data_IF_317721950547
#
_entry.id   IF_317721950547
#
_cell.length_a   1.000
_cell.length_b   1.000
_cell.length_c   1.000
_cell.angle_alpha   90.00
_cell.angle_beta   90.00
_cell.angle_gamma   90.00
#
_symmetry.space_group_name_H-M   'P 1'
#
loop_
_entity.id
_entity.type
_entity.pdbx_description
1 polymer ?
#
# COMPACT_ATOMS: atom_id res chain seq x y z
N UNK A 1 -106.69 12.39 29.47
CA UNK A 1 -107.22 11.18 29.81
C UNK A 1 -106.21 10.28 30.03
N UNK A 2 -105.69 9.76 31.49
CA UNK A 2 -105.13 9.06 32.16
C UNK A 2 -103.70 7.84 31.57
N UNK A 3 -102.63 7.86 31.83
CA UNK A 3 -102.31 7.55 32.94
C UNK A 3 -100.87 6.95 33.40
N UNK A 4 -100.22 7.27 34.35
CA UNK A 4 -99.05 6.40 35.12
C UNK A 4 -98.12 6.14 34.19
N UNK A 5 -96.66 6.83 35.10
CA UNK A 5 -95.92 6.25 36.05
C UNK A 5 -95.37 4.61 36.00
N UNK A 6 -94.10 4.50 36.11
CA UNK A 6 -93.11 3.95 36.88
C UNK A 6 -91.83 4.22 36.51
N UNK A 7 -90.96 4.88 37.49
CA UNK A 7 -89.79 4.11 38.31
C UNK A 7 -88.93 2.90 37.27
N UNK A 8 -87.50 3.10 37.66
CA UNK A 8 -86.75 2.17 38.27
C UNK A 8 -85.40 2.44 37.85
N UNK A 9 -84.51 3.10 39.21
CA UNK A 9 -83.01 3.14 38.81
C UNK A 9 -82.15 1.63 38.30
N UNK A 10 -81.13 2.37 38.30
CA UNK A 10 -79.67 1.08 38.51
C UNK A 10 -78.95 1.44 37.28
N UNK A 11 -77.64 1.84 36.94
CA UNK A 11 -76.74 2.15 37.68
C UNK A 11 -75.16 1.79 36.90
N UNK A 12 -74.43 3.31 37.10
CA UNK A 12 -72.93 2.17 37.07
C UNK A 12 -72.37 2.11 35.38
N UNK A 13 -71.66 2.52 35.44
CA UNK A 13 -70.40 2.01 34.28
C UNK A 13 -69.80 2.51 33.70
N UNK A 14 -69.20 3.73 33.35
CA UNK A 14 -67.96 4.64 32.88
C UNK A 14 -66.85 3.73 32.83
N UNK A 15 -66.71 3.08 31.77
CA UNK A 15 -65.45 2.41 31.58
C UNK A 15 -64.77 3.30 30.57
N UNK A 16 -64.18 4.28 30.84
CA UNK A 16 -62.73 5.08 30.40
C UNK A 16 -61.47 3.68 29.74
N UNK A 17 -61.60 3.45 28.83
CA UNK A 17 -60.43 2.55 27.59
C UNK A 17 -59.56 3.54 27.36
N UNK A 18 -58.68 3.41 28.47
CA UNK A 18 -56.80 4.43 28.25
C UNK A 18 -56.67 3.58 27.33
N UNK A 19 -56.56 3.66 25.89
CA UNK A 19 -55.61 3.06 24.95
C UNK A 19 -54.27 3.48 25.17
N UNK A 20 -53.24 2.98 25.40
CA UNK A 20 -51.90 3.10 25.94
C UNK A 20 -51.34 3.05 24.18
N UNK A 21 -51.15 3.46 23.39
CA UNK A 21 -50.25 3.50 22.19
C UNK A 21 -49.41 3.06 22.53
N UNK A 22 -48.51 1.95 22.83
CA UNK A 22 -46.84 1.39 22.67
C UNK A 22 -46.05 1.77 21.31
N UNK A 23 -45.67 3.26 21.04
CA UNK A 23 -44.66 3.59 20.28
C UNK A 23 -43.64 2.26 20.53
N UNK A 24 -43.64 1.56 19.94
CA UNK A 24 -42.51 0.68 20.11
C UNK A 24 -41.47 1.50 18.31
N UNK A 25 -40.35 2.19 19.53
CA UNK A 25 -39.25 2.54 18.20
C UNK A 25 -38.33 1.66 18.04
N UNK A 26 -38.57 1.38 16.46
CA UNK A 26 -37.59 0.21 16.46
C UNK A 26 -36.28 1.15 16.20
N UNK A 27 -35.75 0.49 16.72
CA UNK A 27 -34.16 1.25 16.97
C UNK A 27 -33.64 0.46 15.72
N UNK A 28 -33.53 1.58 14.28
CA UNK A 28 -32.51 0.97 13.44
C UNK A 28 -31.15 0.99 13.62
N UNK A 29 -30.29 0.04 13.88
CA UNK A 29 -28.93 -0.23 14.41
C UNK A 29 -28.27 0.94 13.28
N UNK A 30 -27.53 1.98 13.55
CA UNK A 30 -26.35 2.08 12.78
C UNK A 30 -25.78 1.40 12.14
N UNK A 31 -25.48 0.80 11.19
CA UNK A 31 -24.72 -0.01 10.78
C UNK A 31 -23.69 1.20 10.50
N UNK A 32 -22.65 1.24 11.89
CA UNK A 32 -21.09 1.76 11.70
C UNK A 32 -20.78 1.36 10.10
N UNK A 33 -20.69 2.55 9.58
CA UNK A 33 -19.86 2.43 8.30
C UNK A 33 -18.38 1.72 8.47
N UNK A 34 -17.98 0.68 7.92
CA UNK A 34 -16.67 -0.10 7.47
C UNK A 34 -15.45 1.47 7.26
N UNK A 35 -14.77 0.99 8.07
CA UNK A 35 -13.29 1.53 7.60
C UNK A 35 -13.21 0.71 6.40
N UNK A 36 -12.46 1.81 5.16
CA UNK A 36 -12.10 1.62 3.55
C UNK A 36 -11.07 1.45 3.34
N UNK A 37 -10.00 0.38 3.38
CA UNK A 37 -8.65 0.63 2.92
C UNK A 37 -8.15 0.62 1.77
N UNK A 38 -7.91 2.05 0.48
CA UNK A 38 -7.92 1.83 -0.52
C UNK A 38 -6.71 0.64 -1.18
N UNK A 39 -6.64 0.05 -2.41
CA UNK A 39 -5.92 -0.80 -2.56
C UNK A 39 -4.47 -0.38 -2.51
N UNK A 40 -3.44 -1.05 -2.24
CA UNK A 40 -2.36 -0.95 -2.07
C UNK A 40 -2.28 0.10 -0.58
N UNK A 41 -3.17 0.57 -0.12
CA UNK A 41 -2.74 1.89 0.93
C UNK A 41 -2.63 0.73 2.76
N UNK A 42 -2.02 1.26 3.14
CA UNK A 42 -1.82 1.34 4.57
C UNK A 42 -3.09 2.11 5.30
N UNK A 43 -3.55 2.80 5.06
CA UNK A 43 -4.35 4.34 5.33
C UNK A 43 -6.10 3.70 5.07
N UNK A 44 -6.79 3.86 5.63
CA UNK A 44 -7.80 3.49 5.63
C UNK A 44 -8.79 4.98 6.08
N UNK A 45 -10.51 5.23 5.74
CA UNK A 45 -11.49 6.21 6.00
C UNK A 45 -12.53 5.37 6.34
N UNK A 46 -13.52 5.80 6.74
CA UNK A 46 -14.90 5.51 6.31
C UNK A 46 -15.42 6.60 4.97
N UNK A 47 -15.33 5.83 4.01
CA UNK A 47 -15.10 7.33 2.66
C UNK A 47 -16.60 8.12 2.84
N UNK A 48 -16.61 9.31 2.80
CA UNK A 48 -17.43 10.45 2.16
C UNK A 48 -18.88 9.68 1.41
N UNK A 49 -20.13 9.61 1.59
CA UNK A 49 -21.06 9.18 0.84
C UNK A 49 -20.79 9.57 -0.80
N UNK A 50 -21.27 9.23 -1.58
CA UNK A 50 -21.14 9.26 -2.68
C UNK A 50 -19.56 8.96 -3.52
N UNK A 51 -18.46 9.14 -2.25
CA UNK A 51 -17.24 8.51 -3.04
C UNK A 51 -16.42 7.02 -3.03
N UNK A 52 -16.26 6.50 -4.35
CA UNK A 52 -15.42 5.12 -4.63
C UNK A 52 -13.96 5.69 -4.59
N UNK A 53 -13.53 4.45 -4.81
CA UNK A 53 -12.26 4.14 -4.43
C UNK A 53 -11.79 4.06 -5.94
N UNK A 54 -10.66 5.35 -6.60
CA UNK A 54 -9.86 5.81 -7.06
C UNK A 54 -9.35 5.07 -8.13
N UNK A 55 -9.07 4.82 -9.09
CA UNK A 55 -8.41 4.23 -10.07
C UNK A 55 -6.66 4.82 -10.44
N UNK A 56 -7.00 6.09 -10.33
CA UNK A 56 -5.90 7.18 -10.53
C UNK A 56 -5.00 6.95 -9.75
N UNK A 57 -5.23 7.09 -8.30
CA UNK A 57 -4.46 7.47 -6.98
C UNK A 57 -5.02 6.28 -6.05
N UNK A 58 -4.18 6.36 -4.92
CA UNK A 58 -4.52 6.15 -4.00
C UNK A 58 -5.63 7.02 -2.82
N UNK A 59 -6.44 6.30 -2.80
CA UNK A 59 -7.72 7.20 -2.08
C UNK A 59 -8.97 6.71 -2.79
N UNK A 60 -10.08 8.38 -2.57
CA UNK A 60 -12.02 7.94 -2.81
C UNK A 60 -11.80 9.39 -4.07
N UNK A 61 -12.81 9.02 -4.67
CA UNK A 61 -13.26 10.46 -5.86
C UNK A 61 -14.87 10.11 -6.08
N UNK A 62 -15.28 11.09 -6.17
CA UNK A 62 -16.56 11.61 -6.98
C UNK A 62 -16.22 12.17 -8.20
N UNK A 63 -15.89 11.43 -9.60
CA UNK A 63 -15.53 11.68 -10.37
C UNK A 63 -16.88 13.13 -11.32
N UNK A 64 -17.76 12.62 -11.04
CA UNK A 64 -18.97 13.34 -10.99
C UNK A 64 -18.93 14.84 -10.39
N UNK A 65 -18.40 15.11 -9.49
CA UNK A 65 -18.60 16.14 -8.70
C UNK A 65 -16.94 16.77 -8.81
N UNK A 66 -15.82 16.19 -9.31
CA UNK A 66 -14.86 15.97 -8.84
C UNK A 66 -13.87 16.49 -7.18
N UNK A 67 -14.49 15.84 -6.68
CA UNK A 67 -14.23 15.72 -5.24
C UNK A 67 -13.23 14.61 -5.02
N UNK A 68 -12.16 14.66 -4.16
CA UNK A 68 -11.42 13.34 -3.96
C UNK A 68 -10.41 13.27 -2.97
N UNK A 69 -10.68 12.47 -1.98
CA UNK A 69 -9.61 12.00 -0.89
C UNK A 69 -8.57 11.71 -1.19
N UNK A 70 -7.23 12.11 -0.94
CA UNK A 70 -6.02 11.44 -1.39
C UNK A 70 -4.84 11.16 -0.61
N UNK A 71 -4.40 9.87 -0.38
CA UNK A 71 -3.73 9.30 0.77
C UNK A 71 -2.35 9.21 0.04
N UNK A 72 -1.39 9.84 1.28
CA UNK A 72 0.00 9.52 1.20
C UNK A 72 0.69 9.02 2.49
N UNK A 73 1.57 7.99 2.65
CA UNK A 73 2.48 7.71 3.53
C UNK A 73 3.50 8.07 3.59
N UNK A 74 3.81 8.23 4.17
CA UNK A 74 5.52 9.32 4.62
C UNK A 74 6.38 8.72 5.78
N UNK A 75 7.36 8.74 5.72
CA UNK A 75 8.41 8.13 7.12
C UNK A 75 8.05 8.41 8.38
N UNK A 76 7.90 8.29 9.20
CA UNK A 76 7.60 8.84 10.62
C UNK A 76 8.43 10.01 11.50
N UNK A 77 9.66 10.52 10.47
CA UNK A 77 10.32 11.54 10.66
C UNK A 77 9.65 12.55 9.77
N UNK A 78 8.67 12.38 9.23
CA UNK A 78 7.90 13.39 7.94
C UNK A 78 7.43 14.41 8.85
N UNK A 79 6.29 14.05 9.94
CA UNK A 79 5.44 14.63 11.08
C UNK A 79 6.07 15.80 11.05
N UNK A 80 7.38 16.15 12.06
CA UNK A 80 8.04 17.06 12.46
C UNK A 80 8.39 17.93 11.76
N UNK A 81 8.95 17.85 10.32
CA UNK A 81 9.47 18.33 9.14
C UNK A 81 7.73 19.26 8.20
N UNK A 82 6.50 18.35 8.32
CA UNK A 82 5.51 18.95 7.93
C UNK A 82 4.90 20.08 8.90
N UNK A 83 4.76 19.43 10.40
CA UNK A 83 4.44 20.35 10.99
C UNK A 83 4.86 21.66 11.17
N UNK A 84 6.40 22.19 10.79
CA UNK A 84 7.46 22.96 10.38
C UNK A 84 7.01 23.85 9.29
N UNK A 85 6.88 23.44 8.26
CA UNK A 85 6.82 23.97 7.01
C UNK A 85 5.61 24.14 6.48
N UNK A 86 4.09 22.91 6.90
CA UNK A 86 2.60 23.64 6.55
C UNK A 86 2.54 24.52 7.06
N UNK A 87 2.95 25.74 7.03
CA UNK A 87 2.22 27.05 7.79
C UNK A 87 1.81 28.01 6.84
N UNK A 88 0.88 28.28 6.78
CA UNK A 88 -0.23 29.53 5.68
C UNK A 88 0.68 30.06 4.83
N UNK A 89 1.85 31.23 5.46
CA UNK A 89 2.70 31.79 4.31
C UNK A 89 3.28 30.79 3.46
N UNK A 90 3.77 29.28 3.46
CA UNK A 90 4.24 28.55 2.68
C UNK A 90 3.10 27.64 1.91
N UNK A 91 2.04 27.36 2.41
CA UNK A 91 0.96 26.56 1.70
C UNK A 91 0.42 27.68 0.47
N UNK A 92 0.51 29.15 0.94
CA UNK A 92 0.13 30.24 0.02
C UNK A 92 0.71 30.09 -1.16
N UNK A 93 2.08 29.90 -1.41
CA UNK A 93 3.00 29.76 -1.96
C UNK A 93 2.50 28.86 -3.23
N UNK A 94 1.87 27.37 -2.59
CA UNK A 94 1.56 26.53 -3.12
C UNK A 94 0.30 26.66 -3.77
N UNK A 95 -0.19 27.76 -3.71
CA UNK A 95 -1.43 28.75 -4.53
C UNK A 95 -3.05 27.77 -2.98
N UNK A 96 -2.66 27.69 -1.78
CA UNK A 96 -3.52 27.15 -1.00
C UNK A 96 -3.66 28.06 0.22
N UNK A 97 -4.90 29.02 0.01
CA UNK A 97 -5.14 30.02 1.31
C UNK A 97 -5.72 29.31 2.30
N UNK A 98 -4.79 28.81 3.28
CA UNK A 98 -5.30 28.38 4.89
C UNK A 98 -5.87 29.30 5.81
N UNK A 99 -7.38 28.81 6.43
CA UNK A 99 -8.27 29.46 6.74
C UNK A 99 -7.85 29.39 8.02
N UNK A 100 -7.72 28.05 8.34
CA UNK A 100 -7.68 27.37 10.13
C UNK A 100 -6.73 26.55 9.64
N UNK A 101 -5.98 25.95 10.78
CA UNK A 101 -5.41 25.12 11.55
C UNK A 101 -5.44 24.88 12.97
N UNK A 102 -5.34 23.57 13.35
CA UNK A 102 -5.86 23.02 14.72
C UNK A 102 -5.33 21.77 15.11
N UNK A 103 -4.90 21.48 16.07
CA UNK A 103 -4.63 20.33 16.75
C UNK A 103 -5.64 19.22 16.47
N UNK A 104 -5.19 17.77 16.31
CA UNK A 104 -6.39 16.88 16.11
C UNK A 104 -6.07 15.64 16.81
N UNK A 105 -6.88 15.14 17.58
CA UNK A 105 -6.51 14.06 18.20
C UNK A 105 -7.18 12.63 17.30
N UNK A 106 -6.31 11.74 17.02
CA UNK A 106 -6.51 10.73 16.42
C UNK A 106 -6.96 9.29 17.44
N UNK A 107 -7.33 8.13 17.16
CA UNK A 107 -7.52 6.72 17.51
C UNK A 107 -5.64 6.26 17.25
N UNK A 108 -5.01 6.87 16.28
CA UNK A 108 -3.82 6.18 15.45
C UNK A 108 -3.01 7.43 16.05
N UNK A 109 -3.01 8.22 16.54
CA UNK A 109 -1.88 9.24 17.22
C UNK A 109 -2.28 10.77 17.31
N UNK A 110 -1.36 11.46 17.60
CA UNK A 110 -1.49 12.91 17.47
C UNK A 110 -1.58 13.76 15.90
N UNK A 111 -1.97 14.39 15.87
CA UNK A 111 -2.21 15.37 14.07
C UNK A 111 -2.57 16.64 14.31
N UNK A 112 -2.73 17.56 12.92
CA UNK A 112 -3.16 18.41 12.69
C UNK A 112 -3.69 18.29 11.79
N UNK A 113 -4.59 19.24 11.70
CA UNK A 113 -5.72 19.76 10.10
C UNK A 113 -5.47 21.06 9.69
N UNK A 114 -5.09 21.37 8.53
CA UNK A 114 -5.44 22.52 7.52
C UNK A 114 -6.70 22.50 6.82
N UNK A 115 -7.49 23.38 7.11
CA UNK A 115 -8.20 23.48 6.14
C UNK A 115 -8.53 25.39 5.76
N UNK A 116 -8.68 25.15 4.57
CA UNK A 116 -8.72 26.49 3.10
C UNK A 116 -9.12 26.68 1.99
N UNK A 117 -8.91 27.18 1.19
CA UNK A 117 -8.64 27.21 -0.32
C UNK A 117 -8.02 27.14 -1.37
N UNK A 118 -8.09 26.38 -2.40
CA UNK A 118 -7.00 26.63 -3.55
C UNK A 118 -8.01 27.03 -4.80
N UNK A 119 -7.57 27.93 -5.63
CA UNK A 119 -7.69 27.75 -6.82
C UNK A 119 -6.82 27.52 -8.04
N UNK A 120 -7.45 26.70 -8.73
CA UNK A 120 -6.97 25.93 -9.85
C UNK A 120 -7.50 25.72 -11.17
N UNK A 121 -7.11 26.06 -12.08
CA UNK A 121 -7.40 26.15 -13.41
C UNK A 121 -8.93 26.98 -13.60
N UNK A 122 -9.23 28.12 -13.05
CA UNK A 122 -10.41 29.27 -12.96
C UNK A 122 -11.19 28.70 -11.46
N UNK A 123 -11.25 27.32 -11.19
CA UNK A 123 -12.17 26.76 -10.56
C UNK A 123 -11.65 26.65 -9.00
N UNK A 124 -12.59 27.34 -7.98
CA UNK A 124 -12.43 27.30 -6.31
C UNK A 124 -12.67 25.86 -5.81
N UNK A 125 -11.72 25.51 -5.13
CA UNK A 125 -12.04 23.99 -4.34
C UNK A 125 -11.45 24.14 -2.61
N UNK A 126 -12.56 23.77 -1.93
CA UNK A 126 -11.86 23.72 -0.38
C UNK A 126 -10.88 22.47 -0.38
N UNK A 127 -9.92 22.68 0.50
CA UNK A 127 -9.34 21.94 1.37
C UNK A 127 -9.25 21.44 2.55
N UNK A 128 -8.94 20.05 2.98
CA UNK A 128 -8.42 19.77 4.24
C UNK A 128 -7.24 19.01 3.87
N UNK A 129 -6.25 19.11 4.84
CA UNK A 129 -4.63 18.41 4.64
C UNK A 129 -4.52 18.13 6.44
N UNK A 130 -4.96 16.51 6.10
CA UNK A 130 -4.93 15.94 7.66
C UNK A 130 -3.18 15.57 7.36
N UNK A 131 -2.48 16.30 8.68
CA UNK A 131 -1.53 15.18 8.98
C UNK A 131 -1.52 14.38 10.45
N UNK A 132 -0.94 13.73 10.32
CA UNK A 132 -1.26 12.21 11.86
C UNK A 132 -0.03 11.35 11.73
N UNK A 133 0.69 11.81 12.79
CA UNK A 133 1.86 10.37 13.45
C UNK A 133 1.15 9.32 13.87
N UNK A 134 1.63 8.85 13.27
CA UNK A 134 1.70 7.14 13.86
C UNK A 134 2.83 6.62 14.52
N UNK A 135 3.17 5.45 14.97
CA UNK A 135 4.40 4.86 15.43
C UNK A 135 5.10 4.67 14.40
N UNK A 136 4.85 4.74 13.07
CA UNK A 136 6.13 3.98 12.33
C UNK A 136 5.42 4.96 10.97
N UNK A 137 5.25 5.30 10.70
CA UNK A 137 4.79 6.41 9.46
C UNK A 137 4.14 7.65 10.17
N UNK A 138 3.90 8.56 8.76
CA UNK A 138 3.11 9.96 8.93
C UNK A 138 2.21 9.60 7.86
N UNK A 139 1.13 9.90 8.27
CA UNK A 139 -0.74 10.18 7.44
C UNK A 139 -0.64 11.22 7.06
N UNK A 140 -0.40 11.42 5.81
CA UNK A 140 -1.14 12.88 4.99
C UNK A 140 -2.17 12.52 4.24
N UNK A 141 -3.64 13.11 4.57
CA UNK A 141 -4.77 13.09 3.93
C UNK A 141 -5.18 14.23 3.39
N UNK A 142 -4.83 14.36 2.06
CA UNK A 142 -5.75 15.44 1.69
C UNK A 142 -6.80 15.33 0.51
N UNK A 143 -8.19 16.66 1.51
CA UNK A 143 -9.66 16.43 0.85
C UNK A 143 -9.61 17.83 -0.04
N UNK A 144 -9.96 17.40 -1.18
CA UNK A 144 -10.01 18.63 -2.49
C UNK A 144 -11.98 18.15 -2.40
N UNK A 145 -12.62 19.47 -2.69
CA UNK A 145 -14.37 19.44 -2.95
C UNK A 145 -14.34 20.67 -4.02
N UNK A 146 -15.35 20.94 -4.93
CA UNK A 146 -15.78 22.52 -5.58
C UNK A 146 -16.22 23.12 -4.11
N UNK A 147 -16.14 24.39 -3.91
CA UNK A 147 -16.15 25.21 -3.48
C UNK A 147 -17.99 25.53 -3.04
N UNK A 148 -18.35 25.34 -3.68
CA UNK A 148 -19.97 25.24 -3.59
C UNK A 148 -20.79 24.38 -3.64
N UNK A 149 -19.99 23.22 -4.17
CA UNK A 149 -21.18 21.92 -4.03
C UNK A 149 -21.25 21.33 -2.64
N UNK A 150 -22.79 21.44 -2.18
CA UNK A 150 -23.60 20.94 -0.85
C UNK A 150 -23.49 19.54 -0.47
N UNK A 151 -23.24 18.80 -1.24
CA UNK A 151 -22.92 17.19 -1.15
C UNK A 151 -21.59 17.05 -0.35
N UNK A 152 -20.72 17.33 0.15
CA UNK A 152 -19.66 17.84 1.32
C UNK A 152 -19.42 18.68 1.94
N UNK A 153 -20.50 18.41 2.80
CA UNK A 153 -20.32 19.61 4.03
C UNK A 153 -18.84 19.41 4.86
N UNK A 154 -18.33 20.76 5.31
CA UNK A 154 -17.29 20.76 6.43
C UNK A 154 -17.19 19.96 7.30
N UNK A 155 -18.80 19.65 8.09
CA UNK A 155 -18.60 18.90 9.41
C UNK A 155 -18.45 17.09 8.92
N UNK A 156 -19.31 16.71 7.72
CA UNK A 156 -19.35 15.79 7.23
C UNK A 156 -17.53 15.31 6.76
N UNK A 157 -16.78 16.32 6.22
CA UNK A 157 -15.32 15.84 5.87
C UNK A 157 -14.14 15.42 7.17
N UNK A 158 -14.91 16.40 8.22
CA UNK A 158 -14.19 16.06 9.37
C UNK A 158 -14.50 15.17 9.97
N UNK A 159 -15.49 14.67 10.11
CA UNK A 159 -16.07 13.57 10.34
C UNK A 159 -15.31 11.97 10.15
N UNK A 160 -15.48 12.07 8.58
CA UNK A 160 -14.51 11.33 7.80
C UNK A 160 -13.10 11.07 7.96
N UNK A 161 -12.83 12.64 8.13
CA UNK A 161 -11.14 12.12 8.30
C UNK A 161 -10.86 11.85 9.73
N UNK A 162 -11.68 11.91 11.01
CA UNK A 162 -11.56 11.62 11.94
C UNK A 162 -11.74 10.07 12.21
N UNK A 163 -12.31 9.59 11.08
CA UNK A 163 -12.37 8.12 11.15
C UNK A 163 -10.90 7.50 10.27
N UNK A 164 -9.73 8.56 10.46
CA UNK A 164 -8.62 7.90 10.02
C UNK A 164 -8.04 6.57 10.58
N UNK A 165 -8.04 5.02 10.17
CA UNK A 165 -7.08 4.15 10.54
C UNK A 165 -5.81 4.07 9.47
N UNK A 166 -4.92 3.22 10.50
CA UNK A 166 -4.01 2.72 9.71
C UNK A 166 -3.91 1.22 9.67
N UNK A 167 -3.46 0.34 9.02
CA UNK A 167 -2.94 -1.23 8.92
C UNK A 167 -1.68 -1.52 9.15
N UNK A 168 -0.91 -2.74 9.60
CA UNK A 168 -0.06 -2.79 9.82
C UNK A 168 0.80 -3.48 8.70
N UNK A 169 -0.07 -3.51 7.52
CA UNK A 169 0.90 -4.22 6.40
C UNK A 169 -0.35 -4.37 5.76
N UNK A 170 -0.19 -3.82 4.01
CA UNK A 170 -1.35 -4.36 2.82
C UNK A 170 -1.16 -5.74 2.65
N UNK A 171 -2.18 -6.39 2.42
CA UNK A 171 -2.17 -7.82 2.02
C UNK A 171 -1.27 -8.26 1.44
N UNK A 172 -0.72 -9.33 0.70
CA UNK A 172 -0.17 -9.29 -0.44
C UNK A 172 -0.86 -9.36 -1.65
N UNK A 173 -1.90 -10.60 -1.64
CA UNK A 173 -2.51 -10.64 -2.80
C UNK A 173 -3.15 -9.13 -3.27
N UNK A 174 -3.29 -8.05 -2.34
CA UNK A 174 -3.70 -7.02 -2.85
C UNK A 174 -2.63 -6.00 -3.53
N UNK A 175 -1.50 -6.21 -2.93
CA UNK A 175 0.06 -5.77 -3.65
C UNK A 175 0.22 -6.82 -4.74
N UNK A 176 -0.16 -7.77 -5.08
CA UNK A 176 0.55 -8.14 -6.09
C UNK A 176 -0.52 -8.14 -7.25
N UNK A 177 -2.02 -7.92 -6.96
CA UNK A 177 -3.08 -7.00 -7.47
C UNK A 177 -2.39 -6.15 -8.69
N UNK A 178 -1.76 -4.97 -8.23
CA UNK A 178 -1.39 -3.74 -8.47
C UNK A 178 0.09 -3.82 -9.79
N UNK A 179 0.21 -4.81 -10.03
CA UNK A 179 1.53 -5.46 -10.88
C UNK A 179 0.96 -5.62 -12.40
N UNK A 180 1.54 -5.31 -12.99
CA UNK A 180 1.20 -5.55 -14.42
C UNK A 180 1.41 -7.15 -15.21
N UNK A 181 1.77 -7.81 -14.24
CA UNK A 181 1.76 -9.19 -14.53
C UNK A 181 1.40 -10.01 -13.42
N UNK A 182 1.28 -11.72 -13.14
CA UNK A 182 0.77 -12.04 -12.56
C UNK A 182 1.61 -13.57 -12.00
N UNK A 183 2.02 -13.79 -10.85
CA UNK A 183 2.69 -14.73 -10.15
C UNK A 183 2.15 -15.86 -9.78
N UNK A 184 2.25 -16.83 -10.20
CA UNK A 184 1.61 -18.62 -10.06
C UNK A 184 1.86 -19.06 -9.01
N UNK A 185 3.47 -18.95 -8.76
CA UNK A 185 4.23 -19.76 -7.75
C UNK A 185 5.63 -18.70 -7.30
N UNK A 186 5.72 -18.08 -6.50
CA UNK A 186 6.65 -17.71 -5.93
C UNK A 186 7.77 -18.58 -4.68
N UNK A 187 7.93 -20.25 -5.02
CA UNK A 187 8.78 -21.37 -4.89
C UNK A 187 9.32 -20.94 -3.44
N UNK A 188 8.55 -20.66 -2.75
CA UNK A 188 8.91 -20.25 -1.24
C UNK A 188 9.92 -18.83 -0.98
N UNK A 189 9.90 -18.32 -1.56
CA UNK A 189 10.14 -16.67 -1.81
C UNK A 189 8.92 -15.73 -1.29
N UNK A 190 9.03 -14.66 -0.17
CA UNK A 190 8.59 -13.72 0.17
C UNK A 190 8.20 -12.40 -0.41
N UNK A 191 7.93 -11.80 -0.49
CA UNK A 191 7.26 -10.54 -0.95
C UNK A 191 8.14 -9.58 0.02
N UNK A 192 9.27 -8.67 -0.45
CA UNK A 192 10.25 -7.79 0.53
C UNK A 192 9.55 -6.23 0.36
N UNK A 193 9.29 -5.54 -1.63
CA UNK A 193 8.93 -4.28 -1.84
C UNK A 193 8.41 -4.80 -3.00
N UNK A 194 7.12 -3.97 -2.88
CA UNK A 194 6.14 -3.87 -4.33
C UNK A 194 5.95 -2.20 -5.06
N UNK A 195 6.43 -2.68 -5.57
CA UNK A 195 6.41 -1.08 -6.44
C UNK A 195 5.00 -1.12 -7.71
N UNK A 196 4.28 -0.39 -6.82
CA UNK A 196 2.51 -0.52 -7.83
C UNK A 196 2.73 -0.23 -9.32
N UNK A 197 2.78 -0.98 -10.11
CA UNK A 197 2.46 -1.09 -11.70
C UNK A 197 3.48 -1.58 -12.23
N UNK A 198 4.59 -1.61 -11.50
CA UNK A 198 6.32 -1.60 -11.93
C UNK A 198 6.86 -3.12 -11.75
N UNK A 199 6.96 -3.15 -10.68
CA UNK A 199 8.19 -4.18 -9.91
C UNK A 199 7.13 -4.58 -8.85
N UNK A 200 8.51 -5.74 -8.59
CA UNK A 200 8.23 -6.61 -7.75
C UNK A 200 10.14 -7.05 -6.35
N UNK A 201 10.27 -6.68 -5.65
CA UNK A 201 11.38 -7.62 -4.93
C UNK A 201 11.15 -9.07 -3.95
N UNK A 202 11.55 -10.02 -4.63
CA UNK A 202 11.56 -11.08 -3.86
C UNK A 202 12.81 -11.61 -2.89
N UNK A 203 12.18 -12.12 -2.01
CA UNK A 203 13.58 -12.18 -0.58
C UNK A 203 13.33 -13.43 -0.42
N UNK A 204 14.60 -14.38 -0.26
CA UNK A 204 14.43 -16.33 0.77
C UNK A 204 14.50 -15.48 2.04
N UNK A 205 13.57 -15.91 2.63
CA UNK A 205 13.42 -15.69 4.99
C UNK A 205 14.26 -16.94 4.97
N UNK A 206 14.28 -17.96 4.30
CA UNK A 206 14.41 -19.80 4.48
C UNK A 206 15.97 -18.94 5.61
N UNK A 207 16.38 -19.79 6.75
CA UNK A 207 17.54 -20.00 7.48
C UNK A 207 18.91 -20.45 6.76
N UNK A 208 19.98 -19.59 6.62
CA UNK A 208 20.62 -19.82 5.79
C UNK A 208 21.68 -21.44 6.64
N UNK A 209 21.23 -22.67 5.66
CA UNK A 209 21.86 -23.68 6.34
C UNK A 209 23.27 -23.48 6.73
N UNK A 210 23.75 -22.76 6.39
CA UNK A 210 25.43 -22.62 6.74
C UNK A 210 25.43 -21.97 8.18
N UNK A 211 24.48 -20.88 8.76
CA UNK A 211 24.27 -20.34 10.03
C UNK A 211 24.09 -21.17 11.18
N UNK A 212 23.39 -22.72 10.78
CA UNK A 212 23.21 -23.19 11.64
C UNK A 212 24.57 -24.65 12.35
N UNK A 213 25.35 -24.48 11.39
CA UNK A 213 26.54 -25.14 11.80
C UNK A 213 27.70 -24.29 12.37
N UNK A 214 27.66 -22.54 12.53
CA UNK A 214 28.38 -21.81 13.57
C UNK A 214 27.90 -21.95 14.73
N UNK A 215 26.85 -22.36 14.97
CA UNK A 215 25.91 -21.54 16.53
C UNK A 215 26.10 -22.99 17.10
N UNK A 216 26.99 -24.88 16.45
CA UNK A 216 27.13 -25.72 16.87
C UNK A 216 28.44 -25.80 17.80
N UNK A 217 29.01 -25.03 17.87
CA UNK A 217 30.93 -24.71 18.32
C UNK A 217 31.16 -23.82 18.90
N UNK A 218 30.17 -23.36 19.98
CA UNK A 218 30.29 -22.02 21.01
C UNK A 218 28.89 -22.40 22.38
N UNK A 219 29.77 -23.52 22.93
CA UNK A 219 29.04 -23.71 24.55
C UNK A 219 30.21 -23.67 25.43
N UNK A 220 30.34 -22.30 25.40
CA UNK A 220 31.12 -22.21 27.25
C UNK A 220 31.06 -20.79 27.12
N UNK A 221 30.71 -20.40 28.85
CA UNK A 221 30.71 -19.69 29.64
C UNK A 221 31.08 -17.89 29.54
N UNK A 222 30.00 -17.21 29.81
CA UNK A 222 30.12 -15.54 30.13
C UNK A 222 28.89 -14.92 29.88
N UNK A 223 28.33 -14.35 31.61
CA UNK A 223 27.22 -13.54 31.55
C UNK A 223 28.16 -12.11 31.23
N UNK A 224 27.89 -11.15 30.16
CA UNK A 224 27.62 -9.67 30.59
C UNK A 224 26.89 -9.08 30.10
N UNK A 225 26.00 -7.99 30.40
CA UNK A 225 25.25 -7.14 29.56
C UNK A 225 25.72 -6.05 28.91
N UNK A 226 25.69 -5.76 27.95
CA UNK A 226 25.63 -4.91 26.86
C UNK A 226 24.57 -4.56 26.06
N UNK A 227 23.69 -3.69 25.89
CA UNK A 227 22.79 -3.53 24.58
C UNK A 227 23.63 -2.70 23.80
N UNK A 228 24.13 -3.68 22.74
CA UNK A 228 24.49 -3.60 21.51
C UNK A 228 23.76 -3.53 20.10
N UNK A 229 23.63 -2.13 19.96
CA UNK A 229 22.70 -2.23 18.59
C UNK A 229 23.80 -3.04 17.26
N UNK A 230 24.19 -4.30 17.53
CA UNK A 230 24.89 -4.69 16.47
C UNK A 230 24.34 -4.64 15.14
N UNK A 231 24.37 -3.79 14.08
CA UNK A 231 24.03 -3.86 12.67
C UNK A 231 24.26 -5.75 12.30
N UNK A 232 22.73 -6.01 12.10
CA UNK A 232 23.09 -7.71 11.50
C UNK A 232 24.15 -7.62 10.11
N UNK A 233 24.89 -7.98 10.26
CA UNK A 233 26.06 -8.01 8.98
C UNK A 233 25.29 -9.19 8.40
N UNK A 234 24.21 -8.83 7.90
CA UNK A 234 23.34 -9.71 7.19
C UNK A 234 23.50 -10.96 6.61
N UNK A 235 23.33 -12.00 6.40
CA UNK A 235 23.10 -13.45 5.64
C UNK A 235 22.77 -12.99 4.65
N UNK A 236 23.58 -12.88 3.83
CA UNK A 236 22.99 -12.13 2.22
C UNK A 236 21.80 -13.24 1.25
N UNK A 237 20.85 -13.59 1.91
CA UNK A 237 19.65 -13.90 1.24
C UNK A 237 19.55 -13.36 -0.04
N UNK A 238 19.18 -14.35 -0.42
CA UNK A 238 18.70 -14.48 -2.40
C UNK A 238 17.24 -13.86 -2.32
N UNK A 239 17.37 -13.03 -3.78
CA UNK A 239 16.69 -12.28 -3.87
C UNK A 239 16.64 -11.97 -5.19
N UNK A 240 15.22 -12.00 -6.09
CA UNK A 240 14.86 -11.88 -7.12
C UNK A 240 13.63 -11.02 -7.51
N UNK A 241 14.42 -9.59 -8.22
CA UNK A 241 13.71 -8.88 -8.62
C UNK A 241 12.91 -8.83 -9.93
N UNK A 242 12.18 -8.48 -10.47
CA UNK A 242 10.82 -8.27 -11.57
C UNK A 242 10.31 -7.23 -11.93
N UNK A 243 10.41 -6.70 -12.86
CA UNK A 243 10.05 -5.42 -13.63
C UNK A 243 9.54 -5.17 -14.73
N UNK A 244 8.60 -4.91 -15.39
CA UNK A 244 8.04 -4.61 -16.53
C UNK A 244 8.32 -3.02 -16.84
N UNK A 245 9.25 -3.35 -18.12
CA UNK A 245 9.75 -2.05 -18.32
C UNK A 245 9.06 -1.58 -19.91
N UNK A 246 8.62 -0.48 -20.47
CA UNK A 246 8.52 -0.14 -21.54
C UNK A 246 9.77 -0.04 -22.70
N UNK A 247 9.70 -0.54 -23.64
CA UNK A 247 10.04 -0.28 -24.95
C UNK A 247 10.94 -1.95 -25.44
N UNK A 248 12.10 -1.82 -25.20
CA UNK A 248 12.79 -3.50 -25.65
C UNK A 248 13.91 -3.11 -27.13
N UNK A 249 14.32 -4.27 -27.77
CA UNK A 249 15.04 -3.82 -28.80
C UNK A 249 14.42 -3.46 -30.03
N UNK A 250 14.57 -3.17 -30.93
CA UNK A 250 13.93 -3.00 -32.02
C UNK A 250 14.08 -3.97 -33.21
N UNK A 251 15.03 -4.29 -33.15
CA UNK A 251 14.78 -5.73 -34.10
C UNK A 251 15.58 -6.98 -33.21
N UNK A 252 14.98 -8.35 -33.72
CA UNK A 252 15.32 -9.38 -33.21
C UNK A 252 16.67 -9.61 -33.18
N UNK A 253 17.32 -9.54 -33.74
CA UNK A 253 18.95 -9.33 -33.67
C UNK A 253 19.59 -8.32 -32.79
N UNK A 254 19.38 -7.27 -32.43
CA UNK A 254 19.58 -6.78 -31.01
C UNK A 254 19.49 -7.29 -30.08
N UNK A 255 18.39 -8.53 -29.24
CA UNK A 255 18.66 -8.72 -28.32
C UNK A 255 19.83 -9.38 -27.19
N UNK A 256 21.01 -9.70 -28.11
CA UNK A 256 22.03 -10.04 -27.37
C UNK A 256 22.48 -8.58 -26.70
N UNK A 257 22.89 -7.33 -28.05
CA UNK A 257 23.59 -6.39 -27.51
C UNK A 257 22.22 -5.71 -26.69
N UNK A 258 21.10 -5.67 -26.46
CA UNK A 258 20.12 -5.15 -25.50
C UNK A 258 20.19 -5.98 -24.15
N UNK A 259 20.31 -7.46 -23.92
CA UNK A 259 20.39 -8.08 -22.74
C UNK A 259 21.93 -7.82 -21.95
N UNK A 260 22.76 -7.69 -22.86
CA UNK A 260 24.15 -7.07 -22.12
C UNK A 260 24.05 -5.81 -21.56
N UNK A 261 23.48 -4.82 -22.19
CA UNK A 261 23.51 -3.44 -22.08
C UNK A 261 22.72 -3.61 -20.67
N UNK A 262 21.31 -4.13 -20.70
CA UNK A 262 20.53 -4.08 -19.22
C UNK A 262 21.29 -5.02 -18.28
N UNK A 263 21.88 -6.09 -18.66
CA UNK A 263 22.53 -6.59 -17.36
C UNK A 263 23.46 -5.95 -16.70
N UNK A 264 24.72 -4.71 -17.35
CA UNK A 264 25.67 -3.55 -16.93
C UNK A 264 25.20 -2.88 -16.03
N UNK A 265 23.31 -2.95 -16.10
CA UNK A 265 23.27 -1.67 -15.45
C UNK A 265 22.27 -2.16 -13.62
N UNK A 266 22.90 -3.57 -13.87
CA UNK A 266 22.48 -4.09 -12.46
C UNK A 266 22.91 -3.48 -11.42
N UNK A 267 22.51 -2.72 -10.54
CA UNK A 267 22.98 -2.35 -9.59
C UNK A 267 23.34 -3.21 -7.80
N UNK A 268 24.20 -3.06 -7.40
CA UNK A 268 24.41 -4.02 -6.37
C UNK A 268 25.51 -4.55 -6.28
N UNK A 269 25.87 -5.07 -7.63
CA UNK A 269 27.04 -5.96 -7.90
C UNK A 269 28.55 -5.40 -8.07
N UNK A 270 29.32 -6.24 -8.27
CA UNK A 270 30.44 -5.79 -8.95
C UNK A 270 31.63 -6.84 -9.16
N UNK A 271 32.73 -6.67 -10.01
CA UNK A 271 33.35 -7.66 -10.79
C UNK A 271 32.83 -8.99 -11.49
N UNK A 272 32.14 -8.32 -12.08
CA UNK A 272 31.26 -9.21 -12.93
C UNK A 272 31.87 -10.08 -13.97
N UNK A 273 31.77 -11.19 -13.83
CA UNK A 273 32.31 -12.06 -15.21
C UNK A 273 30.97 -13.03 -15.58
N UNK A 274 30.80 -12.70 -17.02
CA UNK A 274 30.16 -13.63 -17.55
C UNK A 274 30.15 -15.05 -17.72
N UNK A 275 29.54 -15.93 -17.59
CA UNK A 275 29.89 -17.04 -17.60
C UNK A 275 29.02 -17.45 -18.97
N UNK A 276 27.82 -17.13 -19.04
CA UNK A 276 26.99 -17.65 -20.36
C UNK A 276 25.83 -16.42 -20.86
N UNK A 277 25.69 -16.88 -21.98
CA UNK A 277 24.38 -15.67 -22.20
C UNK A 277 23.86 -16.36 -23.72
N UNK A 278 22.46 -16.54 -23.22
CA UNK A 278 22.19 -16.88 -24.41
C UNK A 278 20.20 -16.70 -24.29
N UNK A 279 20.02 -17.03 -26.12
CA UNK A 279 18.23 -17.13 -26.04
C UNK A 279 17.56 -18.21 -26.02
N UNK A 280 16.50 -17.67 -25.20
CA UNK A 280 16.05 -18.96 -24.79
C UNK A 280 14.06 -18.31 -25.24
N UNK A 281 13.28 -19.20 -24.49
CA UNK A 281 11.74 -19.31 -24.28
C UNK A 281 11.11 -18.89 -23.43
N UNK A 282 10.81 -18.49 -22.91
CA UNK A 282 9.90 -18.19 -21.06
C UNK A 282 8.25 -18.27 -21.85
N UNK A 283 7.60 -19.79 -21.34
CA UNK A 283 6.43 -19.62 -21.85
C UNK A 283 6.57 -19.28 -23.40
N UNK A 284 5.77 -18.69 -24.24
CA UNK A 284 5.30 -18.24 -25.22
C UNK A 284 6.47 -17.88 -25.91
N UNK A 285 6.74 -16.88 -25.67
CA UNK A 285 7.17 -15.63 -25.53
C UNK A 285 9.11 -15.76 -25.98
N UNK A 286 9.74 -14.84 -26.53
CA UNK A 286 10.69 -14.86 -26.95
C UNK A 286 11.67 -14.41 -25.51
N UNK A 287 12.72 -14.78 -25.33
CA UNK A 287 13.60 -14.16 -24.01
C UNK A 287 15.06 -14.21 -24.36
N UNK A 288 15.79 -13.74 -23.31
CA UNK A 288 17.24 -14.29 -23.26
C UNK A 288 17.37 -14.37 -21.45
N UNK A 289 18.99 -15.23 -21.56
CA UNK A 289 19.21 -15.28 -20.27
C UNK A 289 20.68 -14.79 -20.32
N UNK A 290 21.20 -14.43 -19.03
CA UNK A 290 22.34 -13.86 -18.90
C UNK A 290 22.71 -14.65 -17.48
N UNK A 291 24.03 -15.41 -17.33
CA UNK A 291 24.51 -15.90 -16.41
C UNK A 291 25.41 -15.60 -16.07
N UNK A 292 26.23 -14.79 -14.45
CA UNK A 292 27.41 -14.48 -14.19
C UNK A 292 28.07 -14.72 -12.78
N UNK A 293 29.04 -14.73 -12.46
CA UNK A 293 29.37 -14.79 -11.06
C UNK A 293 30.09 -13.11 -11.08
N UNK A 294 29.77 -13.12 -9.68
CA UNK A 294 30.35 -11.41 -9.30
C UNK A 294 30.28 -11.34 -7.92
N UNK A 295 30.46 -10.35 -7.40
CA UNK A 295 30.33 -10.08 -5.70
C UNK A 295 29.69 -9.11 -5.11
N UNK A 296 28.67 -9.38 -4.34
CA UNK A 296 27.54 -8.17 -4.00
C UNK A 296 28.62 -7.11 -3.46
N UNK A 297 28.44 -5.91 -3.66
CA UNK A 297 28.80 -4.37 -3.76
C UNK A 297 28.96 -4.15 -2.17
N UNK A 298 28.43 -4.06 -1.07
CA UNK A 298 28.43 -3.88 0.04
C UNK A 298 28.99 -5.11 0.59
N UNK A 299 29.25 -6.63 0.86
CA UNK A 299 29.26 -7.54 1.42
C UNK A 299 30.54 -8.16 0.92
N UNK A 300 30.77 -8.12 -0.48
CA UNK A 300 31.99 -8.15 -0.75
C UNK A 300 32.10 -9.89 -0.83
N UNK A 301 30.62 -10.56 -1.11
CA UNK A 301 30.53 -11.82 -0.82
C UNK A 301 30.33 -12.60 -2.28
N UNK A 302 30.47 -13.27 -2.89
CA UNK A 302 30.70 -14.20 -3.97
C UNK A 302 29.67 -14.07 -4.20
N UNK A 303 28.55 -13.78 -5.19
CA UNK A 303 27.46 -13.98 -5.98
C UNK A 303 26.89 -14.84 -7.17
N UNK A 304 26.41 -15.30 -7.43
CA UNK A 304 26.42 -15.64 -8.57
C UNK A 304 24.73 -14.84 -9.07
N UNK A 305 24.54 -14.12 -10.33
CA UNK A 305 23.67 -13.53 -10.77
C UNK A 305 22.97 -14.40 -12.25
N UNK A 306 22.16 -13.73 -12.45
CA UNK A 306 20.97 -14.51 -13.29
C UNK A 306 20.35 -13.47 -13.63
N UNK A 307 20.26 -12.67 -14.96
CA UNK A 307 19.06 -11.89 -15.44
C UNK A 307 18.35 -13.01 -16.93
N UNK A 308 17.35 -12.88 -16.77
CA UNK A 308 16.19 -12.71 -18.01
C UNK A 308 15.50 -11.72 -18.33
N UNK A 309 15.20 -11.94 -19.73
CA UNK A 309 14.61 -10.95 -20.44
C UNK A 309 13.54 -11.38 -21.18
N UNK A 310 12.46 -11.50 -20.91
CA UNK A 310 10.97 -12.02 -21.67
C UNK A 310 10.50 -10.56 -22.89
N UNK A 311 10.48 -10.74 -23.99
CA UNK A 311 10.02 -9.51 -24.94
C UNK A 311 8.62 -9.40 -25.32
N UNK A 312 8.17 -8.77 -25.01
CA UNK A 312 6.42 -7.94 -25.07
C UNK A 312 6.47 -7.50 -25.98
N UNK A 313 5.18 -7.43 -26.86
CA UNK A 313 5.10 -6.45 -27.82
C UNK A 313 4.54 -5.22 -27.44
N UNK A 314 4.71 -4.38 -26.04
CA UNK A 314 4.97 -3.20 -25.88
C UNK A 314 6.02 -2.98 -24.83
N UNK A 315 6.65 -4.07 -24.25
CA UNK A 315 7.44 -3.84 -23.30
C UNK A 315 8.37 -4.72 -23.64
N UNK A 316 9.07 -5.00 -22.02
CA UNK A 316 9.70 -6.56 -21.51
C UNK A 316 9.97 -6.35 -19.91
N UNK A 317 9.28 -8.01 -19.44
CA UNK A 317 9.71 -8.50 -18.22
C UNK A 317 11.39 -8.44 -17.91
N UNK A 318 11.89 -7.67 -17.00
CA UNK A 318 13.52 -8.30 -16.69
C UNK A 318 13.02 -8.75 -15.28
N UNK A 319 13.81 -9.77 -15.44
CA UNK A 319 14.16 -10.68 -13.98
C UNK A 319 15.43 -11.07 -13.74
N UNK A 320 15.69 -10.22 -12.33
CA UNK A 320 17.50 -10.62 -11.80
C UNK A 320 17.54 -11.18 -10.64
N UNK A 321 17.99 -12.21 -10.50
CA UNK A 321 18.62 -13.50 -9.35
C UNK A 321 19.95 -12.97 -8.92
N UNK A 322 19.80 -12.71 -8.13
CA UNK A 322 20.81 -12.67 -6.90
C UNK A 322 20.93 -13.56 -5.97
N UNK A 323 21.98 -14.42 -5.49
CA UNK A 323 22.10 -15.32 -5.24
C UNK A 323 23.77 -15.69 -4.10
N UNK A 324 23.94 -16.13 -3.06
CA UNK A 324 25.01 -16.60 -2.91
C UNK A 324 25.68 -18.00 -3.71
N UNK A 325 26.90 -17.78 -3.84
CA UNK A 325 27.21 -18.70 -4.94
C UNK A 325 27.57 -20.30 -4.12
N UNK A 326 27.87 -20.64 -2.85
CA UNK A 326 27.56 -21.80 -2.24
C UNK A 326 26.04 -21.60 -1.98
N UNK A 327 24.82 -21.04 -2.41
CA UNK A 327 23.69 -21.24 -2.57
C UNK A 327 22.83 -22.30 -3.60
N UNK A 328 23.75 -21.33 -5.03
CA UNK A 328 22.77 -21.61 -5.72
C UNK A 328 22.96 -22.71 -6.77
N UNK A 329 22.81 -23.37 -6.29
CA UNK A 329 23.02 -24.81 -6.96
C UNK A 329 21.32 -25.52 -6.45
N UNK A 330 21.20 -24.85 -4.86
CA UNK A 330 19.46 -24.99 -4.56
C UNK A 330 18.52 -23.75 -4.82
N UNK A 331 19.09 -22.96 -4.96
CA UNK A 331 18.20 -21.74 -5.25
C UNK A 331 17.92 -21.41 -6.48
N UNK A 332 18.57 -21.96 -7.54
CA UNK A 332 18.59 -21.46 -8.89
C UNK A 332 17.08 -22.47 -9.68
N UNK A 333 16.73 -23.08 -9.25
CA UNK A 333 15.89 -23.83 -9.51
C UNK A 333 14.19 -23.43 -9.01
N UNK A 334 14.57 -22.55 -8.20
CA UNK A 334 13.37 -22.29 -7.59
C UNK A 334 13.32 -20.91 -8.10
N UNK A 335 14.05 -19.97 -8.63
CA UNK A 335 13.96 -18.81 -9.24
C UNK A 335 13.50 -19.17 -10.60
N UNK A 336 13.81 -20.36 -11.46
CA UNK A 336 13.37 -20.45 -12.48
C UNK A 336 11.47 -20.85 -12.31
N UNK A 337 11.70 -21.63 -10.98
CA UNK A 337 9.59 -21.48 -11.35
C UNK A 337 9.22 -20.63 -10.72
N UNK A 338 9.95 -19.91 -10.54
CA UNK A 338 8.96 -18.73 -10.11
C UNK A 338 9.08 -17.76 -11.44
N UNK A 339 10.26 -17.21 -12.54
CA UNK A 339 10.34 -16.83 -13.80
C UNK A 339 9.30 -17.86 -14.76
N UNK A 340 9.00 -19.26 -15.05
CA UNK A 340 8.30 -19.79 -16.06
C UNK A 340 7.02 -19.46 -14.92
N UNK A 341 6.27 -19.02 -13.95
CA UNK A 341 5.11 -19.24 -13.64
C UNK A 341 4.32 -17.45 -13.31
N UNK A 342 5.27 -16.57 -14.12
CA UNK A 342 4.98 -15.45 -14.51
C UNK A 342 4.09 -14.92 -15.38
N UNK A 343 2.90 -14.39 -15.93
CA UNK A 343 2.47 -13.94 -16.57
C UNK A 343 1.51 -12.77 -16.95
N UNK A 344 2.25 -11.83 -18.39
CA UNK A 344 1.75 -10.43 -18.12
C UNK A 344 0.46 -10.41 -18.00
N UNK A 345 -0.18 -9.70 -17.78
CA UNK A 345 -1.92 -9.21 -17.60
C UNK A 345 -2.14 -8.67 -19.17
#
# INVERSE_FOLDING_TARGET
>A
MHIRSSRICAGFGARFAAAVATAVILAVPALAADTVFPTGSRLGIVPPAGMVQSRNFVGFEDPQKNAAVLFTTLPAQAYDSLDKSMVPEAMKKEGIEIEKREPIQLNIGKGFLLSGTQTTNKARYRKWLLVAATGNVTALVTVQVPDQDPAYPDKALRDTLATLAIRDSVPDAEQLSLLPFVIGDMAGFHIDEVLPGRALMLVDKSPDPASDQAKGRSKDGGKDSAKDQSKDAGTLNARLFIAAMPGGPAEPGDRNNFARTTFQQIVGIKDVQVQDAEPLRIGSQQGFETLAKAKDAQSDTDVMVVQWLRFGTAGFLQMVGIVRADSWPTTFNRLRAVRDSIDPK
#
